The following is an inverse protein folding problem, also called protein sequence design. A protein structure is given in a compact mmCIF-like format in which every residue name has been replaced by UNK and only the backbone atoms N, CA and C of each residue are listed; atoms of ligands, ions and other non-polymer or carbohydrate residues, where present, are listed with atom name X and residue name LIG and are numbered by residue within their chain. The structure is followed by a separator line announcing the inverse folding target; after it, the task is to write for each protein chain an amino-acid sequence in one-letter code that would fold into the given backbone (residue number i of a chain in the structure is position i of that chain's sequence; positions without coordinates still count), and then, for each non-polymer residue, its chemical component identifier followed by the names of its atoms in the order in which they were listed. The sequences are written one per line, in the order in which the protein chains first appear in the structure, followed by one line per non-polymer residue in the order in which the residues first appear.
data_IF_437605566031
#
_entry.id   IF_437605566031
#
_cell.length_a   1.000
_cell.length_b   1.000
_cell.length_c   1.000
_cell.angle_alpha   90.00
_cell.angle_beta   90.00
_cell.angle_gamma   90.00
#
_symmetry.space_group_name_H-M   'P 1'
#
loop_
_entity.id
_entity.type
_entity.pdbx_description
1 polymer ?
#
# COMPACT_ATOMS: atom_id res chain seq x y z
N UNK A 1 -1.41 -25.58 -13.96
CA UNK A 1 -1.08 -24.26 -13.02
C UNK A 1 -2.17 -23.40 -13.13
N UNK A 2 -2.29 -23.33 -12.10
CA UNK A 2 -4.12 -22.61 -11.69
C UNK A 2 -3.72 -21.29 -12.03
N UNK A 3 -5.09 -19.99 -12.36
CA UNK A 3 -5.20 -18.81 -12.50
C UNK A 3 -3.97 -18.11 -11.38
N UNK A 4 -3.94 -18.64 -10.05
CA UNK A 4 -3.24 -18.17 -9.12
C UNK A 4 -1.79 -18.46 -9.13
N UNK A 5 -1.05 -19.00 -10.15
CA UNK A 5 0.09 -18.98 -10.39
C UNK A 5 0.58 -18.15 -11.21
N UNK A 6 -0.55 -17.72 -12.19
CA UNK A 6 -0.18 -16.70 -13.42
C UNK A 6 -0.35 -15.17 -12.88
N UNK A 7 -1.02 -15.22 -11.67
CA UNK A 7 -1.15 -13.69 -10.91
C UNK A 7 -0.03 -13.58 -10.13
N UNK A 8 0.32 -14.82 -9.80
CA UNK A 8 1.89 -14.54 -8.80
C UNK A 8 2.72 -13.96 -9.61
N UNK A 9 3.05 -14.77 -10.78
CA UNK A 9 3.90 -14.66 -12.25
C UNK A 9 3.72 -12.71 -11.45
N UNK A 10 3.06 -12.08 -12.59
CA UNK A 10 3.10 -10.69 -12.22
C UNK A 10 3.46 -9.92 -10.86
N UNK A 11 3.54 -10.49 -10.00
CA UNK A 11 4.10 -9.93 -8.75
C UNK A 11 5.35 -9.86 -8.69
N UNK A 12 6.12 -11.36 -9.23
CA UNK A 12 7.30 -10.98 -9.64
C UNK A 12 7.97 -9.79 -10.28
N UNK A 13 6.59 -9.49 -11.59
CA UNK A 13 7.25 -8.59 -12.17
C UNK A 13 7.23 -6.85 -12.33
N UNK A 14 6.10 -7.33 -10.95
CA UNK A 14 6.36 -5.75 -10.84
C UNK A 14 7.29 -5.39 -9.80
N UNK A 15 7.51 -6.41 -8.42
CA UNK A 15 8.25 -5.69 -7.50
C UNK A 15 9.58 -6.18 -7.75
N UNK A 16 9.89 -7.13 -8.62
CA UNK A 16 11.60 -7.24 -9.53
C UNK A 16 11.37 -6.43 -10.81
N UNK A 17 11.02 -5.74 -11.15
CA UNK A 17 11.19 -4.66 -11.88
C UNK A 17 11.49 -3.60 -11.25
N UNK A 18 11.07 -3.27 -10.02
CA UNK A 18 12.10 -2.62 -9.00
C UNK A 18 13.89 -3.08 -8.78
N UNK A 19 13.72 -4.15 -8.97
CA UNK A 19 15.25 -5.12 -8.26
C UNK A 19 15.63 -6.03 -9.48
N UNK A 20 15.88 -5.42 -10.75
CA UNK A 20 16.43 -5.76 -12.05
C UNK A 20 17.52 -5.04 -11.87
N UNK A 21 18.90 -4.95 -12.44
CA UNK A 21 19.66 -4.52 -12.83
C UNK A 21 19.82 -4.37 -14.36
N UNK A 22 19.33 -3.31 -15.24
CA UNK A 22 19.24 -3.88 -16.54
C UNK A 22 18.41 -2.49 -17.25
N UNK A 23 16.99 -1.97 -16.85
CA UNK A 23 16.33 -1.16 -17.53
C UNK A 23 16.31 0.11 -16.87
N UNK A 24 17.16 0.61 -17.84
CA UNK A 24 17.43 2.44 -17.72
C UNK A 24 15.96 2.69 -18.40
N UNK A 25 14.89 2.68 -17.91
CA UNK A 25 13.98 3.91 -18.02
C UNK A 25 14.21 5.47 -17.96
N UNK A 26 14.76 6.06 -18.82
CA UNK A 26 14.84 7.13 -19.77
C UNK A 26 13.27 8.19 -19.19
N UNK A 27 13.56 8.92 -17.86
CA UNK A 27 12.45 9.85 -17.95
C UNK A 27 12.45 10.93 -18.23
N UNK A 28 12.51 11.56 -19.60
CA UNK A 28 12.56 13.05 -20.11
C UNK A 28 12.57 14.19 -19.37
N UNK A 29 13.45 14.90 -18.61
CA UNK A 29 13.46 16.11 -17.77
C UNK A 29 13.06 17.52 -18.45
N UNK A 30 12.19 17.63 -18.09
CA UNK A 30 11.42 19.03 -18.84
C UNK A 30 11.99 20.10 -18.16
N UNK A 31 12.56 20.93 -19.39
CA UNK A 31 12.96 22.16 -19.06
C UNK A 31 11.47 23.55 -18.41
N UNK A 32 12.97 24.20 -17.29
CA UNK A 32 11.98 25.42 -17.55
C UNK A 32 11.75 26.26 -18.41
N UNK A 33 10.20 27.09 -18.34
CA UNK A 33 10.13 28.30 -19.08
C UNK A 33 9.46 29.74 -18.23
N UNK A 34 9.67 30.78 -18.59
CA UNK A 34 9.88 31.56 -17.51
C UNK A 34 8.39 32.52 -17.57
N UNK A 35 8.71 32.59 -16.18
CA UNK A 35 7.45 34.06 -15.81
C UNK A 35 7.65 34.86 -16.42
N UNK A 36 6.09 35.43 -16.55
CA UNK A 36 5.83 37.33 -16.46
C UNK A 36 5.05 37.44 -15.48
N UNK A 37 5.19 38.90 -14.72
CA UNK A 37 4.33 39.56 -13.81
C UNK A 37 3.53 40.02 -14.17
N UNK A 38 2.13 40.29 -13.66
CA UNK A 38 1.66 41.44 -13.03
C UNK A 38 0.58 42.51 -14.37
N UNK A 39 -0.20 41.95 -14.08
CA UNK A 39 -1.84 42.89 -13.50
C UNK A 39 -2.89 41.94 -14.36
N UNK A 40 -3.80 42.95 -13.51
CA UNK A 40 -5.44 42.92 -12.95
C UNK A 40 -6.39 42.24 -12.31
N UNK A 41 -6.71 43.29 -11.59
CA UNK A 41 -8.03 42.61 -10.52
C UNK A 41 -9.23 42.46 -11.16
N UNK A 42 -9.89 41.28 -11.22
CA UNK A 42 -11.01 40.93 -11.65
C UNK A 42 -11.89 40.55 -10.61
N UNK A 43 -13.24 40.21 -10.70
CA UNK A 43 -14.25 40.11 -9.21
C UNK A 43 -14.21 38.56 -9.08
N UNK A 44 -14.49 37.87 -7.66
CA UNK A 44 -14.64 36.99 -7.32
C UNK A 44 -15.56 36.38 -7.84
N UNK A 45 -15.27 35.32 -8.32
CA UNK A 45 -16.22 33.77 -9.10
C UNK A 45 -17.07 33.06 -7.29
N UNK A 46 -18.27 32.75 -7.75
CA UNK A 46 -19.08 32.63 -6.89
C UNK A 46 -18.23 30.93 -6.24
N UNK A 47 -17.96 31.05 -5.42
CA UNK A 47 -16.89 29.66 -5.07
C UNK A 47 -17.88 28.21 -4.77
N UNK A 48 -19.24 28.54 -4.55
CA UNK A 48 -19.86 27.88 -4.31
C UNK A 48 -21.20 26.26 -5.38
N UNK A 49 -20.85 27.16 -6.57
CA UNK A 49 -21.09 25.60 -7.51
C UNK A 49 -20.21 24.86 -7.96
N UNK A 50 -19.00 25.13 -7.90
CA UNK A 50 -18.09 23.72 -8.80
C UNK A 50 -17.78 23.14 -7.63
N UNK A 51 -17.53 23.33 -6.49
CA UNK A 51 -17.24 22.26 -5.86
C UNK A 51 -18.31 21.41 -5.40
N UNK A 52 -19.56 21.43 -5.76
CA UNK A 52 -21.27 20.72 -5.84
C UNK A 52 -20.61 19.92 -6.83
N UNK A 53 -20.86 20.76 -8.35
CA UNK A 53 -20.60 19.70 -9.51
C UNK A 53 -19.34 19.30 -9.68
N UNK A 54 -17.86 18.91 -8.85
CA UNK A 54 -17.21 18.15 -9.02
C UNK A 54 -17.89 17.06 -7.95
N UNK A 55 -18.34 17.29 -7.08
CA UNK A 55 -18.78 16.27 -6.46
C UNK A 55 -19.66 15.27 -6.55
N UNK A 56 -20.77 16.28 -7.57
CA UNK A 56 -21.75 15.51 -8.22
C UNK A 56 -21.05 14.51 -9.55
N UNK A 57 -20.24 14.75 -9.98
CA UNK A 57 -19.60 13.91 -10.78
C UNK A 57 -18.84 12.73 -10.59
N UNK A 58 -18.03 13.01 -9.19
CA UNK A 58 -17.15 12.05 -8.57
C UNK A 58 -18.37 11.19 -8.02
N UNK A 59 -19.34 11.55 -7.60
CA UNK A 59 -20.60 10.59 -7.19
C UNK A 59 -21.04 9.63 -8.58
N UNK A 60 -21.09 10.36 -9.68
CA UNK A 60 -22.03 9.60 -10.85
C UNK A 60 -21.02 8.85 -11.28
N UNK A 61 -19.48 8.82 -11.50
CA UNK A 61 -18.66 8.07 -11.77
C UNK A 61 -18.20 6.92 -10.97
N UNK A 62 -18.84 7.19 -9.71
CA UNK A 62 -18.53 6.07 -8.48
C UNK A 62 -19.40 5.14 -8.49
N UNK A 63 -20.58 6.05 -8.41
CA UNK A 63 -21.90 4.35 -8.70
C UNK A 63 -21.71 3.62 -9.92
N UNK A 64 -21.52 3.82 -10.97
CA UNK A 64 -21.13 2.66 -11.75
C UNK A 64 -19.91 1.58 -11.12
N UNK A 65 -18.95 2.52 -10.36
CA UNK A 65 -17.54 1.56 -10.44
C UNK A 65 -17.81 0.37 -9.31
N UNK A 66 -19.13 0.37 -8.43
CA UNK A 66 -19.06 -0.45 -7.17
C UNK A 66 -19.15 -1.69 -7.58
N UNK A 67 -20.13 -2.35 -9.21
CA UNK A 67 -20.11 -3.42 -9.89
C UNK A 67 -18.88 -3.66 -9.77
N UNK A 68 -18.06 -3.19 -10.82
CA UNK A 68 -16.81 -3.13 -10.77
C UNK A 68 -15.53 -3.27 -10.41
N UNK A 69 -15.78 -2.62 -8.79
CA UNK A 69 -14.65 -2.99 -8.28
C UNK A 69 -14.95 -4.22 -7.35
N UNK A 70 -16.25 -5.24 -7.00
CA UNK A 70 -16.06 -6.56 -6.69
C UNK A 70 -15.73 -7.54 -7.56
N UNK A 71 -15.01 -6.95 -9.00
CA UNK A 71 -15.30 -7.99 -10.15
C UNK A 71 -13.48 -7.37 -10.74
N UNK A 72 -12.81 -6.48 -10.14
CA UNK A 72 -12.25 -6.11 -10.61
C UNK A 72 -11.05 -7.21 -10.89
N UNK A 73 -10.08 -7.09 -11.96
CA UNK A 73 -8.81 -7.22 -12.20
C UNK A 73 -7.81 -6.27 -11.69
N UNK A 74 -6.74 -7.19 -11.15
CA UNK A 74 -5.55 -6.20 -11.00
C UNK A 74 -5.39 -5.02 -11.18
N UNK A 75 -5.25 -5.33 -12.34
CA UNK A 75 -4.79 -3.95 -13.35
C UNK A 75 -5.96 -3.29 -13.54
N UNK A 76 -7.31 -2.86 -13.34
CA UNK A 76 -8.40 -2.58 -13.10
C UNK A 76 -8.70 -2.11 -11.72
N UNK A 77 -8.00 -3.06 -10.77
CA UNK A 77 -8.08 -2.32 -9.72
C UNK A 77 -6.92 -1.14 -8.98
N UNK A 78 -5.65 -1.66 -10.13
CA UNK A 78 -4.76 -0.56 -9.90
C UNK A 78 -5.63 0.88 -10.59
N UNK A 79 -6.12 0.73 -11.14
CA UNK A 79 -6.52 2.19 -12.26
C UNK A 79 -8.07 2.90 -11.09
N UNK A 80 -8.69 2.32 -10.62
CA UNK A 80 -9.98 2.40 -9.83
C UNK A 80 -9.29 3.08 -8.19
N UNK A 81 -7.88 1.90 -8.04
CA UNK A 81 -7.75 2.30 -6.72
C UNK A 81 -6.40 3.51 -6.62
N UNK A 82 -6.07 4.10 -7.50
CA UNK A 82 -5.60 5.72 -7.85
C UNK A 82 -6.21 6.45 -7.90
N UNK A 83 -7.36 6.13 -8.44
CA UNK A 83 -8.51 7.28 -8.45
C UNK A 83 -8.94 7.49 -6.72
N UNK A 84 -9.59 6.38 -5.97
CA UNK A 84 -10.00 6.44 -4.79
C UNK A 84 -8.45 6.81 -3.80
N UNK A 85 -7.66 6.26 -3.87
CA UNK A 85 -6.18 6.81 -2.99
C UNK A 85 -6.00 8.99 -3.46
N UNK A 86 -6.70 9.37 -4.62
CA UNK A 86 -6.19 10.60 -4.58
C UNK A 86 -7.36 11.34 -4.43
N UNK A 87 -9.03 10.69 -4.13
CA UNK A 87 -9.64 11.51 -3.47
C UNK A 87 -9.80 11.37 -1.87
N UNK A 88 -9.25 9.92 -1.73
CA UNK A 88 -8.63 10.19 0.11
C UNK A 88 -7.67 11.47 0.38
N UNK A 89 -6.73 11.23 -0.37
CA UNK A 89 -5.28 12.27 -0.10
C UNK A 89 -6.08 13.97 -0.21
N UNK A 90 -6.56 14.16 -0.99
CA UNK A 90 -7.24 15.23 -1.13
C UNK A 90 -8.51 15.20 0.29
N UNK A 91 -9.12 14.73 0.07
CA UNK A 91 -9.93 14.78 1.81
C UNK A 91 -8.74 14.85 2.92
N UNK A 92 -8.11 13.63 2.99
CA UNK A 92 -7.33 14.05 3.94
C UNK A 92 -6.23 15.80 4.08
N UNK A 93 -5.86 16.09 3.30
CA UNK A 93 -5.22 17.33 2.90
C UNK A 93 -6.34 18.45 2.86
N UNK A 94 -7.79 18.10 2.86
CA UNK A 94 -8.91 19.12 3.29
C UNK A 94 -9.11 19.77 4.33
N UNK A 95 -8.77 18.37 5.41
CA UNK A 95 -9.47 18.19 6.56
C UNK A 95 -10.94 17.71 6.51
N UNK A 96 -11.37 17.28 5.30
CA UNK A 96 -12.68 16.92 4.57
C UNK A 96 -12.50 15.28 4.69
N UNK A 97 -14.35 14.88 4.88
CA UNK A 97 -14.39 13.16 4.99
C UNK A 97 -14.53 12.40 3.08
N UNK A 98 -13.79 11.70 3.34
CA UNK A 98 -14.32 10.91 2.06
C UNK A 98 -15.69 10.98 2.00
N UNK A 99 -16.10 11.19 0.12
CA UNK A 99 -17.40 11.44 0.31
C UNK A 99 -17.66 9.57 0.28
N UNK A 100 -19.35 9.42 0.28
CA UNK A 100 -19.67 8.15 1.58
C UNK A 100 -19.62 6.92 0.21
N UNK A 101 -19.99 7.60 -1.26
CA UNK A 101 -19.66 6.46 -2.21
C UNK A 101 -18.84 6.00 -2.73
N UNK A 102 -17.91 7.10 -2.36
CA UNK A 102 -16.39 6.56 -2.31
C UNK A 102 -15.97 5.30 -1.45
N UNK A 103 -16.34 5.55 -0.12
CA UNK A 103 -16.07 4.69 1.28
C UNK A 103 -16.59 2.90 0.77
N UNK A 104 -17.55 3.39 -0.14
CA UNK A 104 -18.76 1.65 -0.60
C UNK A 104 -17.59 1.62 -1.53
N UNK A 105 -16.93 1.87 -2.34
CA UNK A 105 -16.11 1.85 -3.78
C UNK A 105 -15.05 0.73 -3.29
N UNK A 106 -14.02 1.39 -2.58
CA UNK A 106 -13.21 1.30 -1.60
C UNK A 106 -13.67 -0.01 -0.63
N UNK A 107 -14.12 -0.23 0.05
CA UNK A 107 -14.78 -1.78 0.59
C UNK A 107 -14.95 -2.08 -0.33
N UNK A 108 -15.42 -2.10 -1.39
CA UNK A 108 -15.89 -3.55 -2.16
C UNK A 108 -14.58 -3.68 -3.06
N UNK A 109 -13.77 -2.72 -3.23
CA UNK A 109 -12.67 -3.47 -4.05
C UNK A 109 -11.69 -4.31 -2.73
N UNK A 110 -11.33 -3.59 -1.81
CA UNK A 110 -10.26 -4.30 -0.96
C UNK A 110 -10.96 -5.75 0.00
N UNK A 111 -12.07 -6.00 -0.35
CA UNK A 111 -13.00 -6.90 -0.29
C UNK A 111 -12.21 -8.25 -1.13
N UNK A 112 -11.53 -8.01 -1.80
CA UNK A 112 -11.17 -9.03 -2.72
C UNK A 112 -9.51 -9.30 -2.97
N UNK A 113 -8.82 -10.11 -3.16
CA UNK A 113 -7.53 -10.14 -3.30
C UNK A 113 -7.32 -9.49 -4.85
N UNK A 114 -7.38 -9.45 -5.17
CA UNK A 114 -7.14 -8.54 -6.48
C UNK A 114 -7.33 -7.16 -6.34
N UNK A 115 -8.43 -6.76 -6.23
CA UNK A 115 -8.74 -5.58 -5.62
C UNK A 115 -7.87 -4.91 -4.33
N UNK A 116 -7.39 -5.33 -3.37
CA UNK A 116 -6.66 -4.93 -2.26
C UNK A 116 -5.24 -4.92 -2.75
N UNK A 117 -4.77 -6.03 -2.84
CA UNK A 117 -3.24 -5.69 -3.89
C UNK A 117 -3.31 -4.47 -4.46
N UNK A 118 -4.12 -4.30 -5.51
CA UNK A 118 -3.67 -3.22 -6.92
C UNK A 118 -3.94 -1.94 -5.52
N UNK A 119 -5.51 -2.16 -4.97
CA UNK A 119 -4.91 -0.49 -3.52
C UNK A 119 -4.33 -0.69 -3.32
N UNK A 120 -3.48 -1.38 -2.10
CA UNK A 120 -2.25 -1.56 -1.27
C UNK A 120 -1.11 -0.79 -1.77
N UNK A 121 -1.09 -1.37 -3.12
CA UNK A 121 0.19 -1.34 -3.86
C UNK A 121 0.39 -0.07 -4.52
N UNK A 122 -0.62 0.80 -4.67
CA UNK A 122 -1.20 2.19 -5.38
C UNK A 122 -0.52 3.11 -3.81
N UNK A 123 -1.54 2.97 -3.08
CA UNK A 123 -1.34 3.63 -2.19
C UNK A 123 0.26 3.80 -1.14
N UNK A 124 0.53 2.87 -0.85
CA UNK A 124 1.76 2.93 -0.40
C UNK A 124 3.04 3.04 -0.56
N UNK A 125 3.11 2.98 -2.14
CA UNK A 125 4.39 3.34 -2.86
C UNK A 125 4.44 4.71 -3.35
N UNK A 126 3.59 5.15 -3.51
CA UNK A 126 3.07 6.84 -4.50
C UNK A 126 3.64 7.75 -3.29
N UNK A 127 4.63 8.87 -3.76
CA UNK A 127 4.31 10.05 -3.22
C UNK A 127 3.61 10.71 -2.84
N UNK A 128 2.35 11.25 -3.42
CA UNK A 128 1.60 11.74 -3.80
C UNK A 128 0.44 11.61 -2.85
N UNK A 129 0.40 10.76 -2.25
CA UNK A 129 -0.06 10.33 -1.20
C UNK A 129 0.41 10.05 0.48
N UNK A 130 1.24 11.26 0.47
CA UNK A 130 2.02 11.05 2.24
C UNK A 130 0.89 11.87 2.97
N UNK A 131 -0.49 12.57 2.31
CA UNK A 131 -1.11 13.17 3.21
C UNK A 131 -1.99 12.26 4.21
N UNK A 132 -2.05 10.88 3.39
CA UNK A 132 -3.32 10.03 3.89
C UNK A 132 -2.09 9.17 4.65
N UNK A 133 -1.05 9.36 5.36
CA UNK A 133 -0.42 8.76 6.56
C UNK A 133 0.37 9.47 7.24
N UNK A 134 -0.71 10.92 7.96
CA UNK A 134 -0.13 11.86 9.13
C UNK A 134 -1.48 11.45 9.87
N UNK A 135 -0.72 11.37 11.13
CA UNK A 135 -1.68 10.64 12.25
C UNK A 135 -2.31 11.70 13.06
N UNK A 136 -3.87 11.39 13.42
CA UNK A 136 -3.98 10.51 13.21
C UNK A 136 -4.86 9.98 11.83
N UNK A 137 -4.62 8.64 11.65
CA UNK A 137 -5.09 8.17 9.88
C UNK A 137 -7.02 8.33 9.85
N UNK A 138 -7.47 8.99 8.87
CA UNK A 138 -8.48 8.98 8.38
C UNK A 138 -9.33 7.35 8.56
N UNK A 139 -10.33 7.56 9.92
CA UNK A 139 -11.21 6.38 10.09
C UNK A 139 -12.18 5.94 9.36
N UNK A 140 -12.55 6.53 8.22
CA UNK A 140 -13.33 6.20 6.85
C UNK A 140 -12.39 4.75 6.24
N UNK A 141 -11.09 5.10 5.79
CA UNK A 141 -9.86 3.79 5.48
C UNK A 141 -9.94 2.81 6.46
N UNK A 142 -9.61 3.42 7.73
CA UNK A 142 -9.39 2.54 8.81
C UNK A 142 -10.96 1.66 8.66
N UNK A 143 -12.25 2.14 8.70
CA UNK A 143 -12.81 1.53 9.04
C UNK A 143 -13.59 0.48 7.61
N UNK A 144 -12.93 1.06 6.61
CA UNK A 144 -13.26 -0.37 5.29
C UNK A 144 -12.39 -1.08 5.32
N UNK A 145 -10.83 -0.98 5.32
CA UNK A 145 -9.89 -2.15 5.76
C UNK A 145 -10.27 -3.14 6.71
N UNK A 146 -10.87 -2.74 7.99
CA UNK A 146 -11.44 -3.60 9.34
C UNK A 146 -12.51 -4.73 8.68
N UNK A 147 -13.42 -3.95 7.76
CA UNK A 147 -14.47 -4.71 7.70
C UNK A 147 -14.70 -5.79 6.09
N UNK A 148 -12.92 -6.26 6.19
CA UNK A 148 -12.85 -7.56 5.04
C UNK A 148 -11.62 -7.67 5.75
N UNK A 149 -11.45 -8.80 6.69
CA UNK A 149 -10.59 -9.11 7.56
C UNK A 149 -9.55 -10.02 6.43
N UNK A 150 -10.41 -11.10 5.74
CA UNK A 150 -9.59 -11.63 4.19
C UNK A 150 -9.89 -10.89 3.71
N UNK A 151 -8.97 -10.38 2.66
CA UNK A 151 -7.33 -10.46 2.32
C UNK A 151 -6.18 -9.32 3.16
N UNK A 152 -6.83 -8.47 3.83
CA UNK A 152 -6.23 -7.56 4.12
C UNK A 152 -5.11 -7.84 5.31
N UNK A 153 -5.63 -9.01 6.12
CA UNK A 153 -4.90 -9.05 7.44
C UNK A 153 -3.57 -9.49 7.11
N UNK A 154 -3.13 -10.41 6.14
CA UNK A 154 -1.88 -11.09 5.37
C UNK A 154 -1.50 -9.98 4.47
N UNK A 155 -2.15 -9.05 4.02
CA UNK A 155 -1.56 -8.22 2.89
C UNK A 155 -0.63 -7.02 3.74
N UNK A 156 -1.24 -6.56 4.61
CA UNK A 156 -0.93 -5.43 5.66
C UNK A 156 0.62 -6.32 6.41
N UNK A 157 0.48 -7.68 6.76
CA UNK A 157 1.67 -7.85 7.19
C UNK A 157 2.52 -8.07 5.90
N UNK A 158 2.49 -8.77 4.92
CA UNK A 158 2.93 -8.93 4.06
C UNK A 158 3.99 -7.21 3.47
N UNK A 159 3.25 -6.58 3.36
CA UNK A 159 3.72 -5.32 2.97
C UNK A 159 4.67 -4.97 3.78
N UNK A 160 4.80 -5.12 5.21
CA UNK A 160 5.80 -4.44 6.05
C UNK A 160 7.08 -5.53 5.57
N UNK A 161 6.51 -6.75 5.13
CA UNK A 161 7.79 -7.72 5.54
C UNK A 161 8.78 -7.72 4.34
N UNK A 162 7.84 -7.10 3.23
CA UNK A 162 8.80 -7.71 1.34
C UNK A 162 9.27 -5.72 1.46
N UNK A 163 8.78 -4.98 2.08
CA UNK A 163 9.31 -3.31 1.73
C UNK A 163 10.83 -3.65 2.60
N UNK A 164 10.55 -4.08 3.96
CA UNK A 164 12.02 -4.10 4.92
C UNK A 164 12.78 -5.29 3.97
N UNK A 165 12.60 -5.91 3.94
CA UNK A 165 13.39 -7.11 3.13
C UNK A 165 14.22 -6.71 1.64
N UNK A 166 13.47 -5.69 1.11
CA UNK A 166 13.87 -5.46 -0.27
C UNK A 166 14.56 -4.51 -0.08
N UNK A 167 14.22 -2.79 0.62
CA UNK A 167 15.39 -1.72 1.32
C UNK A 167 16.20 -2.41 1.30
N UNK A 168 17.14 -3.64 2.33
CA UNK A 168 18.40 -3.98 2.08
C UNK A 168 19.23 -4.68 1.04
N UNK A 169 18.36 -5.19 0.23
CA UNK A 169 18.71 -5.46 -1.37
C UNK A 169 18.95 -4.39 -2.14
N UNK A 170 18.12 -3.21 -2.00
CA UNK A 170 18.69 -2.42 -2.84
C UNK A 170 19.69 -1.06 -1.88
N UNK A 171 19.73 -1.00 -0.54
CA UNK A 171 21.25 -1.21 0.18
C UNK A 171 22.10 -1.66 -0.57
N UNK A 172 22.52 -2.81 -0.33
CA UNK A 172 23.31 -3.68 -0.90
C UNK A 172 24.12 -3.49 -2.53
N UNK A 173 22.68 -3.04 -3.18
CA UNK A 173 23.18 -3.23 -4.52
C UNK A 173 23.39 -1.41 -5.46
N UNK A 174 23.40 -0.60 -3.92
CA UNK A 174 23.89 0.57 -3.80
C UNK A 174 22.50 1.61 -4.98
N UNK A 175 21.55 1.19 -4.47
CA UNK A 175 20.25 1.62 -5.28
C UNK A 175 19.40 2.35 -4.09
N UNK A 176 20.39 3.71 -3.89
CA UNK A 176 19.63 4.73 -3.06
C UNK A 176 18.28 5.21 -2.80
N UNK A 177 18.05 5.17 -4.24
CA UNK A 177 16.46 6.18 -4.96
C UNK A 177 15.39 4.79 -4.39
N UNK A 178 15.78 3.53 -4.98
CA UNK A 178 15.01 2.68 -4.90
C UNK A 178 15.11 1.70 -2.94
N UNK A 179 15.91 2.21 -2.62
CA UNK A 179 15.90 1.97 -1.22
C UNK A 179 15.04 2.75 -0.21
N UNK A 180 15.06 4.18 -0.41
CA UNK A 180 13.85 4.85 -0.13
C UNK A 180 12.56 4.38 -0.38
N UNK A 181 12.45 4.25 -1.89
CA UNK A 181 11.03 4.27 -1.89
C UNK A 181 10.65 3.07 -0.84
N UNK A 182 11.13 1.73 -1.19
CA UNK A 182 11.17 0.56 0.12
C UNK A 182 10.82 1.06 1.24
N UNK A 183 11.57 1.75 1.97
CA UNK A 183 11.59 2.67 3.45
C UNK A 183 10.14 3.26 3.43
N UNK A 184 9.77 4.15 2.38
CA UNK A 184 8.34 4.58 2.32
C UNK A 184 7.19 4.10 2.59
N UNK A 185 7.30 2.91 1.59
CA UNK A 185 6.71 2.12 1.54
C UNK A 185 6.60 0.89 2.75
N UNK A 186 7.21 0.30 3.62
CA UNK A 186 7.46 0.29 5.38
C UNK A 186 6.83 1.02 5.98
N UNK A 187 7.12 2.35 6.27
CA UNK A 187 7.40 3.18 7.28
C UNK A 187 5.11 3.27 6.84
N UNK A 188 4.90 3.41 5.80
CA UNK A 188 3.33 3.73 5.74
C UNK A 188 2.61 2.61 5.88
N UNK A 189 3.41 1.23 5.49
CA UNK A 189 2.66 -0.31 6.07
C UNK A 189 2.50 0.37 7.69
N UNK A 190 3.51 0.49 8.33
CA UNK A 190 3.84 0.44 9.50
C UNK A 190 2.78 1.25 10.48
N UNK A 191 2.23 2.53 9.56
CA UNK A 191 1.72 3.52 10.47
C UNK A 191 0.30 2.94 10.38
N UNK A 192 -0.49 2.13 9.29
CA UNK A 192 -1.86 1.43 9.07
C UNK A 192 -1.69 0.37 9.87
N UNK A 193 -0.65 -0.21 10.19
CA UNK A 193 -0.90 -1.49 11.17
C UNK A 193 -0.84 -0.95 12.62
N UNK A 194 -0.18 0.12 12.89
CA UNK A 194 -0.14 0.71 14.13
C UNK A 194 -1.60 1.02 14.23
N UNK A 195 -1.99 1.43 13.37
CA UNK A 195 -3.23 2.31 13.83
C UNK A 195 -4.56 1.27 13.67
N UNK A 196 -4.44 0.02 13.42
CA UNK A 196 -4.87 -1.06 12.56
C UNK A 196 -5.21 -2.55 14.08
N UNK A 197 -4.09 -2.93 14.58
CA UNK A 197 -3.46 -3.65 15.73
C UNK A 197 -4.59 -3.03 16.95
N UNK A 198 -5.10 -2.23 16.98
CA UNK A 198 -5.98 -2.31 18.32
C UNK A 198 -7.28 -2.71 18.34
N UNK A 199 -7.39 -2.74 16.87
CA UNK A 199 -9.36 -2.50 16.45
C UNK A 199 -9.86 -3.76 15.58
N UNK A 200 -8.73 -4.35 14.82
CA UNK A 200 -8.60 -5.36 13.49
C UNK A 200 -8.47 -6.73 14.44
N UNK A 201 -9.48 -7.33 13.93
CA UNK A 201 -9.40 -8.61 15.19
C UNK A 201 -8.52 -9.68 14.14
N UNK A 202 -7.74 -10.36 14.58
CA UNK A 202 -7.20 -11.26 14.46
C UNK A 202 -5.52 -10.37 13.69
N UNK A 203 -5.48 -9.40 13.38
CA UNK A 203 -4.47 -8.78 13.28
C UNK A 203 -3.41 -9.10 14.17
N UNK A 204 -3.27 -8.61 15.34
CA UNK A 204 -2.17 -9.32 16.33
C UNK A 204 -1.90 -10.90 16.04
N UNK A 205 -2.53 -11.28 15.75
CA UNK A 205 -1.90 -12.97 15.70
C UNK A 205 -1.54 -13.51 14.46
N UNK A 206 -1.62 -12.51 13.79
CA UNK A 206 -1.31 -12.98 12.16
C UNK A 206 0.15 -12.17 12.19
N UNK A 207 0.56 -10.76 12.40
CA UNK A 207 1.76 -10.41 13.04
C UNK A 207 2.93 -11.16 13.63
N UNK A 208 2.28 -11.80 14.72
CA UNK A 208 2.91 -12.71 15.36
C UNK A 208 3.28 -14.22 15.16
N UNK A 209 2.35 -14.72 14.23
CA UNK A 209 2.64 -16.00 13.16
C UNK A 209 3.51 -15.51 12.40
N UNK A 210 3.59 -14.19 11.32
CA UNK A 210 5.11 -14.09 10.51
C UNK A 210 6.10 -13.67 11.26
N UNK A 211 5.79 -13.54 12.55
CA UNK A 211 7.23 -12.76 13.55
C UNK A 211 8.11 -14.34 14.25
N UNK A 212 6.86 -15.72 14.36
CA UNK A 212 7.94 -16.73 14.93
C UNK A 212 8.99 -17.20 13.83
N UNK A 213 8.37 -17.30 12.13
CA UNK A 213 9.06 -17.37 10.71
C UNK A 213 10.20 -16.84 10.77
N UNK A 214 9.85 -15.60 11.55
CA UNK A 214 11.24 -14.80 11.68
C UNK A 214 12.18 -14.84 12.65
N UNK A 215 11.87 -15.49 13.23
CA UNK A 215 13.23 -16.04 14.43
C UNK A 215 14.28 -16.10 14.12
N UNK A 216 15.55 -16.61 14.82
CA UNK A 216 16.68 -17.18 14.21
C UNK A 216 16.58 -18.67 13.78
N UNK A 217 16.63 -18.92 12.90
CA UNK A 217 16.78 -20.56 12.51
C UNK A 217 18.36 -21.05 12.87
N UNK A 218 18.39 -22.08 12.98
CA UNK A 218 19.17 -23.10 13.03
C UNK A 218 20.14 -23.01 12.15
N UNK A 219 21.52 -23.56 12.28
CA UNK A 219 22.45 -23.45 11.27
C UNK A 219 22.54 -24.05 10.05
N UNK A 220 21.64 -24.76 10.06
CA UNK A 220 20.81 -25.73 9.05
C UNK A 220 20.09 -25.02 8.33
N UNK A 221 19.72 -23.84 8.24
CA UNK A 221 18.45 -22.90 7.44
C UNK A 221 16.96 -23.60 8.09
N UNK A 222 16.98 -24.06 9.26
CA UNK A 222 16.21 -24.89 9.40
C UNK A 222 15.22 -23.90 10.80
N UNK A 223 13.59 -23.39 10.62
CA UNK A 223 13.08 -22.75 11.15
C UNK A 223 13.40 -22.99 13.16
N UNK A 224 12.69 -22.21 13.53
CA UNK A 224 12.12 -22.57 15.07
C UNK A 224 11.61 -23.81 15.31
N UNK A 225 11.55 -23.99 16.55
CA UNK A 225 10.46 -25.56 17.26
C UNK A 225 9.47 -24.37 17.05
N UNK A 226 8.17 -24.71 16.28
CA UNK A 226 6.59 -24.14 16.36
C UNK A 226 6.47 -22.95 15.47
N UNK A 227 7.61 -22.45 14.62
CA UNK A 227 7.23 -21.20 13.76
C UNK A 227 5.95 -21.79 12.83
N UNK A 228 5.62 -20.93 12.46
CA UNK A 228 4.16 -20.97 11.65
C UNK A 228 4.60 -21.56 10.26
N UNK A 229 4.13 -22.67 10.10
CA UNK A 229 4.49 -23.47 8.94
C UNK A 229 4.01 -22.70 7.21
N UNK A 230 3.36 -21.84 7.11
CA UNK A 230 2.48 -20.82 6.01
C UNK A 230 3.95 -19.65 5.89
N UNK A 231 4.17 -19.08 7.13
CA UNK A 231 5.11 -17.77 6.84
C UNK A 231 6.28 -18.39 6.92
N UNK A 232 7.02 -19.64 7.41
CA UNK A 232 7.73 -19.83 6.97
C UNK A 232 7.60 -20.24 5.28
N UNK A 233 7.45 -21.02 4.95
CA UNK A 233 7.04 -21.50 2.89
C UNK A 233 7.25 -19.73 2.58
N UNK A 234 6.39 -18.63 3.33
CA UNK A 234 6.41 -17.84 2.44
C UNK A 234 8.09 -16.95 2.85
N UNK A 235 8.43 -17.33 3.41
CA UNK A 235 10.02 -16.45 3.88
C UNK A 235 11.54 -17.25 2.56
N UNK A 236 10.92 -18.80 2.57
CA UNK A 236 11.78 -19.18 2.01
C UNK A 236 11.28 -19.27 0.03
N UNK A 237 10.27 -19.14 0.10
CA UNK A 237 9.78 -18.47 -1.20
C UNK A 237 10.44 -17.39 -2.02
N UNK A 238 10.43 -16.58 -0.91
CA UNK A 238 11.35 -15.32 -1.19
C UNK A 238 12.46 -15.06 -0.71
N UNK A 239 13.53 -16.33 -0.52
CA UNK A 239 14.66 -16.46 -0.25
C UNK A 239 15.53 -15.44 1.14
N UNK A 240 13.96 -14.46 1.70
CA UNK A 240 14.35 -14.05 2.56
C UNK A 240 16.02 -14.83 3.92
N UNK A 241 17.10 -14.07 3.51
CA UNK A 241 18.63 -13.87 4.27
C UNK A 241 18.21 -14.10 5.67
N UNK A 242 18.98 -14.04 6.54
CA UNK A 242 19.28 -14.22 8.11
C UNK A 242 19.18 -12.43 8.47
N UNK A 243 19.80 -11.85 7.88
CA UNK A 243 19.87 -10.23 7.89
C UNK A 243 18.06 -9.87 7.50
N UNK A 244 17.78 -10.36 6.30
CA UNK A 244 15.88 -9.95 5.84
C UNK A 244 15.35 -10.43 7.18
N UNK A 245 15.30 -11.69 7.78
CA UNK A 245 14.40 -12.17 8.66
C UNK A 245 14.56 -11.22 9.93
N UNK A 246 15.88 -10.73 10.45
CA UNK A 246 15.84 -10.36 11.44
C UNK A 246 15.34 -8.69 11.57
N UNK A 247 15.53 -7.62 10.35
CA UNK A 247 15.08 -7.12 9.75
C UNK A 247 13.50 -7.08 9.94
N UNK A 248 13.36 -8.04 9.40
CA UNK A 248 11.81 -8.04 9.54
C UNK A 248 11.22 -8.26 10.77
N UNK A 249 11.79 -9.11 11.68
CA UNK A 249 11.54 -9.20 12.97
C UNK A 249 11.27 -8.02 13.97
N UNK A 250 12.25 -7.31 13.55
CA UNK A 250 12.43 -6.39 14.43
C UNK A 250 11.22 -5.21 14.39
N UNK A 251 10.84 -4.86 13.12
CA UNK A 251 10.22 -4.02 12.57
C UNK A 251 8.23 -4.61 13.37
N UNK A 252 8.22 -6.00 13.50
CA UNK A 252 7.20 -6.82 13.93
C UNK A 252 7.06 -7.01 15.30
N UNK A 253 8.70 -6.97 16.03
CA UNK A 253 8.78 -6.64 17.61
C UNK A 253 8.20 -4.94 17.91
N UNK A 254 8.86 -4.14 17.12
CA UNK A 254 8.19 -2.82 17.45
C UNK A 254 6.47 -2.45 17.23
N UNK A 255 6.07 -3.07 16.37
CA UNK A 255 4.55 -3.01 16.17
C UNK A 255 3.96 -3.62 17.57
N UNK A 256 4.61 -4.57 18.01
CA UNK A 256 3.75 -5.26 19.00
C UNK A 256 4.43 -4.66 20.32
N UNK A 257 5.07 -4.14 20.38
CA UNK A 257 5.31 -3.49 21.29
C UNK A 257 4.41 -1.67 21.62
N UNK A 258 3.95 -0.97 21.15
CA UNK A 258 3.00 0.10 20.38
C UNK A 258 2.39 -0.11 21.24
#
# INVERSE_FOLDING_TARGET
TTLEDSQQHTMVAVLALLACPGLIVTWPRAAPSPNPALTARAPAPLLSTAAGEQEARIRADLEGSKKSAATASFEDAQVLGRRLATILADSCAAGEEMPAEAVEVLRALISTTSGARGWFVTLLTDPAYNAVFCPPLDPQLLSAIEASPDPNLKLLTMNVAMSTATELVHIDNGSDELAAASRLTRDRSRALLEALLPRMGGLDAEVRRLRTACEPWAADDQPAAGADEEWVKFTKKWRYGAEQRRAIKAELDALLEA
#
